data_IF_241460696616
#
_entry.id   IF_241460696616
#
_cell.length_a   1.000
_cell.length_b   1.000
_cell.length_c   1.000
_cell.angle_alpha   90.00
_cell.angle_beta   90.00
_cell.angle_gamma   90.00
#
_symmetry.space_group_name_H-M   'P 1'
#
loop_
_entity.id
_entity.type
_entity.pdbx_description
1 polymer ?
#
# COMPACT_ATOMS: atom_id res chain seq x y z
N UNK A 1 25.50 -3.83 15.83
CA UNK A 1 23.86 -4.59 15.86
C UNK A 1 22.82 -4.47 14.93
N UNK A 2 22.34 -3.06 14.57
CA UNK A 2 21.52 -2.85 13.42
C UNK A 2 21.75 -3.36 12.09
N UNK A 3 22.65 -3.40 11.19
CA UNK A 3 23.52 -3.76 10.53
C UNK A 3 23.31 -5.45 10.11
N UNK A 4 23.32 -5.84 11.19
CA UNK A 4 22.79 -7.54 11.22
C UNK A 4 21.58 -7.59 11.27
N UNK A 5 20.71 -6.89 11.92
CA UNK A 5 19.03 -6.78 11.94
C UNK A 5 18.52 -6.47 10.56
N UNK A 6 19.10 -5.64 9.84
CA UNK A 6 18.59 -5.28 8.89
C UNK A 6 18.73 -6.35 7.64
N UNK A 7 19.91 -6.86 7.33
CA UNK A 7 19.77 -8.25 6.74
C UNK A 7 19.64 -9.30 7.42
N UNK A 8 19.06 -9.38 8.54
CA UNK A 8 18.18 -10.40 8.60
C UNK A 8 16.84 -10.36 8.07
N UNK A 9 16.20 -9.26 8.18
CA UNK A 9 14.73 -8.57 7.84
C UNK A 9 14.99 -8.81 5.87
N UNK A 10 16.25 -8.28 5.27
CA UNK A 10 15.92 -8.37 4.12
C UNK A 10 16.06 -9.69 3.71
N UNK A 11 16.97 -10.72 4.93
CA UNK A 11 16.51 -12.33 4.28
C UNK A 11 15.31 -12.91 4.17
N UNK A 12 14.42 -12.37 5.74
CA UNK A 12 13.37 -12.67 5.69
C UNK A 12 12.48 -12.18 4.94
N UNK A 13 12.60 -11.43 4.48
CA UNK A 13 11.85 -10.37 3.11
C UNK A 13 12.07 -11.52 1.97
N UNK A 14 12.96 -11.96 1.65
CA UNK A 14 13.05 -12.56 0.64
C UNK A 14 12.49 -14.26 0.44
N UNK A 15 13.08 -14.53 2.01
CA UNK A 15 12.33 -16.31 2.05
C UNK A 15 10.55 -15.88 2.12
N UNK A 16 10.41 -14.71 2.29
CA UNK A 16 8.65 -15.11 2.36
C UNK A 16 7.80 -14.67 1.31
N UNK A 17 8.95 -14.04 0.22
CA UNK A 17 8.52 -13.42 -1.37
C UNK A 17 8.67 -15.14 -2.26
N UNK A 18 9.31 -15.93 -1.62
CA UNK A 18 9.44 -16.99 -2.52
C UNK A 18 9.39 -18.57 -1.55
N UNK A 19 8.83 -18.36 -0.48
CA UNK A 19 8.56 -19.72 -0.04
C UNK A 19 6.98 -19.75 -0.16
N UNK A 20 6.37 -21.18 0.06
CA UNK A 20 5.00 -21.24 0.33
C UNK A 20 4.98 -21.14 2.32
N UNK A 21 3.12 -20.96 2.73
CA UNK A 21 3.18 -20.76 4.14
C UNK A 21 3.51 -21.88 4.89
N UNK A 22 3.59 -22.69 4.20
CA UNK A 22 3.43 -24.30 4.89
C UNK A 22 5.08 -24.71 5.19
N UNK A 23 6.28 -24.67 4.43
CA UNK A 23 7.53 -24.08 4.52
C UNK A 23 8.06 -23.10 5.07
N UNK A 24 7.09 -22.22 6.11
CA UNK A 24 7.37 -21.08 6.64
C UNK A 24 6.61 -21.39 7.82
N UNK A 25 6.09 -22.45 8.33
CA UNK A 25 5.16 -23.13 9.56
C UNK A 25 4.03 -22.40 9.79
N UNK A 26 3.19 -22.50 8.58
CA UNK A 26 1.35 -22.24 8.41
C UNK A 26 1.09 -21.12 9.11
N UNK A 27 0.12 -20.48 9.19
CA UNK A 27 -0.87 -19.87 9.04
C UNK A 27 -0.24 -19.41 10.83
N UNK A 28 -0.18 -19.70 11.69
CA UNK A 28 0.35 -18.98 13.26
C UNK A 28 1.81 -18.71 13.24
N UNK A 29 2.33 -19.38 12.48
CA UNK A 29 3.93 -18.91 12.22
C UNK A 29 4.19 -17.35 11.96
N UNK A 30 3.47 -17.24 10.62
CA UNK A 30 3.11 -16.27 10.01
C UNK A 30 2.78 -15.20 10.59
N UNK A 31 1.29 -15.34 11.48
CA UNK A 31 0.60 -14.30 12.38
C UNK A 31 2.10 -13.77 13.47
N UNK A 32 2.65 -14.99 13.60
CA UNK A 32 3.34 -14.72 14.97
C UNK A 32 4.10 -13.79 14.87
N UNK A 33 4.81 -13.98 13.02
CA UNK A 33 6.11 -12.76 12.57
C UNK A 33 5.24 -11.51 12.29
N UNK A 34 4.25 -11.33 11.96
CA UNK A 34 3.47 -9.91 11.51
C UNK A 34 3.59 -9.27 12.66
N UNK A 35 2.98 -9.91 13.83
CA UNK A 35 3.01 -9.33 15.38
C UNK A 35 4.59 -9.02 15.53
N UNK A 36 5.43 -9.14 15.17
CA UNK A 36 7.06 -8.90 15.94
C UNK A 36 7.19 -7.92 14.62
N UNK A 37 7.13 -8.06 13.61
CA UNK A 37 7.34 -6.99 12.82
C UNK A 37 7.14 -5.30 13.02
N UNK A 38 5.59 -5.67 13.36
CA UNK A 38 4.67 -4.45 13.47
C UNK A 38 5.41 -3.93 15.02
N UNK A 39 6.02 -4.88 15.79
CA UNK A 39 6.33 -4.03 17.00
C UNK A 39 8.12 -3.34 17.08
N UNK A 40 8.92 -3.73 15.80
CA UNK A 40 9.77 -3.14 14.90
C UNK A 40 9.65 -2.12 14.74
N UNK A 41 8.48 -1.85 14.01
CA UNK A 41 8.27 -0.72 13.37
C UNK A 41 7.11 0.38 14.05
N UNK A 42 6.41 -0.11 14.97
CA UNK A 42 5.36 0.52 15.67
C UNK A 42 5.48 0.38 17.44
N UNK A 43 5.92 0.22 17.35
CA UNK A 43 6.57 -0.39 19.34
C UNK A 43 6.97 0.87 19.50
N UNK A 44 8.15 1.30 18.95
CA UNK A 44 8.47 2.84 19.50
C UNK A 44 7.61 4.15 19.47
N UNK A 45 7.91 5.19 20.35
CA UNK A 45 6.79 5.85 20.11
C UNK A 45 7.91 7.31 19.16
N UNK A 46 8.48 6.95 18.28
CA UNK A 46 9.13 7.69 17.09
C UNK A 46 9.75 6.36 16.03
N UNK A 47 8.98 6.57 14.75
CA UNK A 47 9.76 5.65 13.94
C UNK A 47 11.29 5.72 13.73
N UNK A 48 12.08 4.12 13.61
CA UNK A 48 13.39 4.19 13.47
C UNK A 48 13.81 5.00 12.45
N UNK A 49 14.55 5.81 12.90
CA UNK A 49 15.74 6.50 11.96
C UNK A 49 16.59 6.17 10.81
N UNK A 50 17.23 4.78 11.10
CA UNK A 50 17.85 4.42 10.41
C UNK A 50 17.01 4.08 9.18
N UNK A 51 17.86 4.27 8.07
CA UNK A 51 17.22 4.10 6.38
C UNK A 51 17.15 2.85 6.42
N UNK A 52 18.19 2.06 6.52
CA UNK A 52 18.78 0.93 6.09
C UNK A 52 17.53 -0.55 6.23
N UNK A 53 17.44 -0.27 8.46
CA UNK A 53 16.85 -0.91 8.64
C UNK A 53 14.88 -0.91 8.58
N UNK A 54 14.92 1.00 8.31
CA UNK A 54 13.35 1.18 7.81
C UNK A 54 13.19 0.51 6.86
N UNK A 55 13.75 0.55 5.70
CA UNK A 55 13.73 -0.27 4.38
C UNK A 55 13.29 -1.92 4.40
N UNK A 56 14.77 -2.48 5.16
CA UNK A 56 14.02 -3.79 5.50
C UNK A 56 13.15 -4.29 6.62
N UNK A 57 13.05 -3.72 7.18
CA UNK A 57 11.52 -4.19 8.40
C UNK A 57 10.49 -3.70 7.52
N UNK A 58 10.17 -2.73 6.65
CA UNK A 58 8.79 -2.65 5.80
C UNK A 58 8.76 -3.20 4.41
N UNK A 59 9.99 -3.49 4.23
CA UNK A 59 9.82 -4.73 3.09
C UNK A 59 9.22 -6.03 3.61
N UNK A 60 10.21 -6.20 4.56
CA UNK A 60 9.68 -7.79 5.07
C UNK A 60 7.90 -7.61 5.89
N UNK A 61 7.66 -6.77 6.42
CA UNK A 61 6.38 -6.62 6.51
C UNK A 61 5.46 -6.79 5.40
N UNK A 62 5.59 -5.94 4.68
CA UNK A 62 4.97 -5.91 3.37
C UNK A 62 5.22 -7.56 2.46
N UNK A 63 6.17 -8.02 2.29
CA UNK A 63 5.91 -9.70 2.02
C UNK A 63 5.24 -10.32 2.57
N UNK A 64 5.12 -10.19 3.97
CA UNK A 64 4.38 -10.94 5.12
C UNK A 64 3.04 -11.14 5.27
N UNK A 65 2.41 -9.55 4.97
CA UNK A 65 1.42 -9.10 5.15
C UNK A 65 0.52 -9.82 3.42
N UNK A 66 1.59 -9.45 2.88
CA UNK A 66 0.59 -9.67 1.24
C UNK A 66 0.91 -11.49 0.93
N UNK A 67 1.69 -12.18 2.23
CA UNK A 67 1.39 -13.58 1.87
C UNK A 67 0.02 -14.11 2.64
N UNK A 68 -0.13 -13.41 3.84
CA UNK A 68 -1.23 -13.71 5.10
C UNK A 68 -2.44 -13.62 4.23
N UNK A 69 -2.49 -12.19 3.81
CA UNK A 69 -4.04 -11.90 2.62
C UNK A 69 -4.13 -12.77 1.73
N UNK A 70 -2.60 -13.32 0.59
CA UNK A 70 -3.14 -14.06 -0.54
C UNK A 70 -3.80 -15.93 0.14
N UNK A 71 -3.61 -16.04 1.39
CA UNK A 71 -4.03 -17.28 2.27
C UNK A 71 -5.23 -17.31 3.07
N UNK A 72 -5.87 -15.80 3.17
CA UNK A 72 -6.72 -15.59 3.59
C UNK A 72 -7.17 -16.04 5.20
N UNK A 73 -5.26 -15.53 5.59
CA UNK A 73 -5.50 -15.83 7.11
C UNK A 73 -5.36 -14.29 7.93
N UNK A 74 -6.53 -14.31 8.96
CA UNK A 74 -6.69 -12.90 9.34
C UNK A 74 -5.63 -12.20 9.87
N UNK A 75 -5.64 -10.94 9.64
CA UNK A 75 -4.95 -10.25 10.01
C UNK A 75 -5.89 -9.20 10.27
N UNK A 76 -5.23 -8.64 11.83
CA UNK A 76 -5.43 -7.02 12.12
C UNK A 76 -4.17 -6.19 12.09
N UNK A 77 -4.82 -4.72 11.57
CA UNK A 77 -3.61 -3.48 12.02
C UNK A 77 -4.85 -2.99 12.96
N UNK A 78 -3.98 -2.15 14.01
CA UNK A 78 -5.25 -1.06 14.67
C UNK A 78 -4.79 -0.02 13.95
N UNK A 79 -5.85 0.91 13.70
CA UNK A 79 -5.84 2.46 13.56
C UNK A 79 -4.34 3.12 13.22
N UNK A 80 -4.17 3.02 14.92
CA UNK A 80 -2.61 3.62 15.11
C UNK A 80 -2.14 3.25 14.29
N UNK A 81 -1.52 1.93 13.96
CA UNK A 81 -0.85 1.19 13.08
C UNK A 81 -0.55 2.00 11.45
N UNK A 82 -1.85 1.50 11.36
CA UNK A 82 -2.39 2.17 10.11
C UNK A 82 -2.12 3.98 9.91
N UNK A 83 -2.17 4.37 10.88
CA UNK A 83 -1.55 6.51 11.14
C UNK A 83 -0.29 6.16 10.87
N UNK A 84 0.31 5.35 11.51
CA UNK A 84 2.09 5.51 11.28
C UNK A 84 2.57 5.18 10.10
N UNK A 85 1.57 3.80 9.31
CA UNK A 85 1.99 3.80 8.06
C UNK A 85 1.81 4.86 7.08
N UNK A 86 0.42 5.86 6.70
CA UNK A 86 0.09 6.98 6.18
C UNK A 86 0.98 7.97 6.67
N UNK A 87 1.95 8.04 7.71
CA UNK A 87 2.75 8.85 7.76
C UNK A 87 3.91 8.92 6.98
N UNK A 88 4.56 7.60 7.37
CA UNK A 88 6.03 7.01 6.79
C UNK A 88 5.75 7.08 4.96
N UNK A 89 4.65 6.54 4.65
CA UNK A 89 4.60 6.81 3.47
C UNK A 89 4.04 8.51 2.28
N UNK A 90 3.74 9.03 3.58
CA UNK A 90 4.15 10.83 2.96
C UNK A 90 5.08 11.71 3.63
N UNK A 91 5.67 10.89 4.65
CA UNK A 91 6.73 11.71 5.35
C UNK A 91 8.41 11.33 4.97
N UNK A 92 8.58 10.24 4.44
CA UNK A 92 9.87 9.43 5.04
C UNK A 92 10.35 9.68 3.51
N UNK A 93 11.90 10.26 3.50
CA UNK A 93 12.58 10.76 2.00
C UNK A 93 13.06 8.89 1.51
N UNK A 94 12.90 7.92 1.65
CA UNK A 94 13.35 6.76 1.38
C UNK A 94 11.92 6.70 0.36
N UNK A 95 12.43 6.37 -0.84
CA UNK A 95 11.09 5.83 -2.23
C UNK A 95 10.91 4.69 -1.58
N UNK A 96 11.41 3.74 -1.54
CA UNK A 96 11.23 2.23 -1.09
C UNK A 96 10.14 2.07 0.30
N UNK A 97 10.56 2.79 1.02
CA UNK A 97 9.93 2.78 2.06
C UNK A 97 8.40 2.87 1.78
N UNK A 98 8.38 4.31 1.26
CA UNK A 98 7.02 5.31 0.78
C UNK A 98 6.36 3.93 -0.41
N UNK A 99 6.94 3.21 -1.17
CA UNK A 99 6.01 2.66 -1.91
C UNK A 99 5.68 0.99 -1.16
N UNK A 100 6.93 0.96 -0.18
CA UNK A 100 5.98 -0.29 0.97
C UNK A 100 5.16 -0.07 1.99
N UNK A 101 4.96 1.21 2.46
CA UNK A 101 4.18 1.28 3.13
C UNK A 101 2.42 1.82 2.44
N UNK A 102 2.57 2.03 1.24
CA UNK A 102 1.65 2.14 0.21
C UNK A 102 1.26 1.32 0.23
N UNK A 103 1.60 0.16 -0.89
CA UNK A 103 1.27 -1.21 -0.80
C UNK A 103 1.13 -2.13 0.62
N UNK A 104 1.17 -1.75 1.89
CA UNK A 104 0.13 -2.09 3.21
C UNK A 104 -0.70 -1.86 3.50
N UNK A 105 -0.60 -0.44 3.15
CA UNK A 105 -1.79 -0.09 3.21
C UNK A 105 -3.28 -0.26 2.01
N UNK A 106 -2.84 -0.86 1.06
CA UNK A 106 -3.30 -1.60 -0.10
C UNK A 106 -3.68 -2.75 0.22
N UNK A 107 -2.99 -3.93 0.86
CA UNK A 107 -3.28 -4.86 1.09
C UNK A 107 -3.93 -4.92 1.90
N UNK A 108 -4.16 -4.21 3.11
CA UNK A 108 -4.72 -4.14 3.97
C UNK A 108 -6.09 -3.57 3.95
N UNK A 109 -6.32 -2.63 3.12
CA UNK A 109 -7.92 -2.11 2.88
C UNK A 109 -8.24 -2.84 2.02
N UNK A 110 -7.70 -4.06 1.22
CA UNK A 110 -8.37 -4.91 0.33
C UNK A 110 -8.90 -6.25 0.94
N UNK A 111 -7.94 -6.41 2.25
CA UNK A 111 -8.67 -7.78 3.19
C UNK A 111 -9.92 -6.75 3.82
N UNK A 112 -9.75 -5.49 4.25
CA UNK A 112 -11.20 -5.23 5.35
C UNK A 112 -12.10 -4.62 4.33
N UNK A 113 -11.86 -4.18 3.18
CA UNK A 113 -12.94 -4.15 1.93
C UNK A 113 -14.25 -5.19 2.15
N UNK A 114 -13.77 -6.84 2.99
CA UNK A 114 -14.50 -7.63 2.47
C UNK A 114 -15.28 -8.29 3.65
N UNK A 115 -15.11 -7.34 5.18
CA UNK A 115 -14.92 -7.10 6.41
C UNK A 115 -16.41 -5.93 6.58
N UNK A 116 -17.57 -6.56 7.25
CA UNK A 116 -18.46 -5.56 7.79
C UNK A 116 -17.85 -4.76 8.82
N UNK A 117 -18.48 -3.15 8.74
CA UNK A 117 -18.26 -2.00 9.70
C UNK A 117 -16.30 -1.58 9.92
N UNK A 118 -16.33 -1.65 8.58
CA UNK A 118 -14.84 -1.08 8.04
C UNK A 118 -14.74 -0.09 7.15
N UNK A 119 -15.82 0.28 6.64
CA UNK A 119 -16.13 1.69 6.14
C UNK A 119 -14.98 3.33 6.34
N UNK A 120 -15.32 3.38 7.74
CA UNK A 120 -14.72 4.63 8.34
C UNK A 120 -12.90 4.15 8.23
N UNK A 121 -12.78 2.66 8.58
CA UNK A 121 -10.93 2.70 8.75
C UNK A 121 -10.64 2.60 6.83
N UNK A 122 -11.52 1.99 5.86
CA UNK A 122 -11.21 2.28 4.47
C UNK A 122 -10.91 3.76 3.91
N UNK A 123 -11.66 4.65 4.69
CA UNK A 123 -12.04 6.07 4.57
C UNK A 123 -10.73 6.63 4.92
N UNK A 124 -10.01 6.24 6.33
CA UNK A 124 -8.36 6.54 6.29
C UNK A 124 -8.15 5.98 5.18
N UNK A 125 -7.86 5.14 4.45
CA UNK A 125 -6.92 4.25 3.74
C UNK A 125 -6.99 4.74 2.94
N UNK A 126 -7.96 4.92 2.01
CA UNK A 126 -8.14 5.86 0.96
C UNK A 126 -7.87 7.43 0.84
N UNK A 127 -8.12 7.82 1.91
CA UNK A 127 -7.66 9.29 1.79
C UNK A 127 -6.11 9.15 1.56
N UNK A 128 -5.40 8.53 2.65
CA UNK A 128 -4.10 8.98 2.77
C UNK A 128 -3.27 8.21 1.20
N UNK A 129 -4.07 7.54 0.84
CA UNK A 129 -3.30 6.59 -0.69
C UNK A 129 -3.72 8.07 -1.58
N UNK A 130 -5.03 8.45 -1.57
CA UNK A 130 -5.59 9.74 -2.71
C UNK A 130 -4.44 10.47 -2.32
N UNK A 131 -3.66 11.05 -0.89
CA UNK A 131 -3.01 12.27 -0.91
C UNK A 131 -1.92 11.77 -1.46
N UNK A 132 -1.06 10.65 -1.37
CA UNK A 132 0.40 10.09 -2.44
C UNK A 132 -0.04 9.94 -3.17
N UNK A 133 -1.11 9.41 -4.08
CA UNK A 133 -1.33 9.46 -5.63
C UNK A 133 -1.30 10.67 -6.11
N UNK A 134 -1.96 11.76 -5.10
CA UNK A 134 -1.71 13.26 -5.68
C UNK A 134 -0.78 14.35 -5.61
N UNK A 135 -0.05 13.98 -4.02
CA UNK A 135 1.41 14.76 -3.76
C UNK A 135 2.72 14.60 -4.06
N UNK A 136 2.71 12.90 -3.80
CA UNK A 136 4.28 12.56 -4.02
C UNK A 136 4.92 13.15 -4.78
N UNK A 137 6.15 13.21 -4.52
CA UNK A 137 6.88 13.87 -5.70
C UNK A 137 7.68 12.51 -6.68
N UNK A 138 7.79 11.50 -6.63
CA UNK A 138 8.34 10.29 -7.24
C UNK A 138 6.77 9.60 -7.97
N UNK A 139 7.28 9.21 -8.92
CA UNK A 139 5.83 9.07 -9.73
C UNK A 139 5.77 8.05 -10.03
N UNK A 140 6.82 6.75 -9.66
CA UNK A 140 6.41 5.74 -8.87
C UNK A 140 5.45 5.12 -7.62
N UNK A 141 5.51 6.48 -6.51
CA UNK A 141 5.26 6.01 -5.53
C UNK A 141 3.76 6.86 -5.59
N UNK A 142 3.34 7.70 -6.42
CA UNK A 142 2.14 8.23 -6.85
C UNK A 142 1.21 6.71 -7.60
N UNK A 143 2.37 6.41 -8.34
CA UNK A 143 1.37 4.78 -9.44
C UNK A 143 1.19 3.82 -8.20
N UNK A 144 1.94 3.63 -7.44
CA UNK A 144 1.72 2.35 -6.30
C UNK A 144 0.60 2.72 -5.64
N UNK A 145 0.26 3.88 -5.63
CA UNK A 145 -0.86 5.08 -4.35
C UNK A 145 -2.44 4.39 -5.35
N UNK A 146 -2.06 5.05 -6.71
CA UNK A 146 -3.24 4.95 -7.32
C UNK A 146 -3.71 2.71 -7.73
N UNK A 147 -2.81 2.10 -7.91
CA UNK A 147 -2.54 0.38 -7.96
C UNK A 147 -2.98 0.18 -6.57
N UNK A 148 -2.79 0.73 -5.30
CA UNK A 148 -3.38 0.43 -4.54
C UNK A 148 -5.43 0.74 -4.19
N UNK A 149 -5.51 2.02 -4.49
CA UNK A 149 -6.85 2.69 -4.83
C UNK A 149 -7.54 1.57 -5.41
N UNK A 150 -7.36 1.14 -6.73
CA UNK A 150 -8.01 0.13 -7.10
C UNK A 150 -7.98 -1.14 -6.51
N UNK A 151 -7.66 -1.59 -6.00
CA UNK A 151 -7.39 -3.45 -5.64
C UNK A 151 -8.18 -2.61 -4.25
N UNK A 152 -8.18 -1.66 -3.42
CA UNK A 152 -8.92 -1.54 -2.01
C UNK A 152 -10.66 -1.09 -2.50
N UNK A 153 -10.80 -0.44 -3.15
CA UNK A 153 -11.75 0.07 -4.05
C UNK A 153 -12.48 -1.13 -5.09
N UNK A 154 -12.19 -1.80 -5.31
CA UNK A 154 -12.47 -2.78 -6.53
C UNK A 154 -13.76 -3.37 -6.20
N UNK A 155 -14.49 -4.06 -5.28
CA UNK A 155 -15.67 -4.26 -4.78
C UNK A 155 -15.64 -3.90 -3.12
N UNK A 156 -16.84 -4.87 -2.79
CA UNK A 156 -17.31 -4.19 -1.31
C UNK A 156 -18.37 -3.69 -0.68
N UNK A 157 -19.21 -3.45 -0.16
CA UNK A 157 -20.17 -2.51 0.18
C UNK A 157 -19.88 -1.27 1.24
N UNK A 158 -18.83 -1.85 1.64
CA UNK A 158 -18.04 -1.19 3.02
C UNK A 158 -17.18 -0.18 2.08
N UNK A 159 -16.15 -0.63 0.52
CA UNK A 159 -15.67 0.00 0.24
C UNK A 159 -16.30 1.20 -0.77
N UNK A 160 -17.42 0.79 -1.93
CA UNK A 160 -18.35 1.73 -1.86
C UNK A 160 -18.66 2.85 -1.34
N UNK A 161 -19.10 2.47 -0.07
CA UNK A 161 -19.59 3.67 1.19
C UNK A 161 -18.40 4.52 1.11
N UNK A 162 -17.16 3.80 1.52
CA UNK A 162 -15.81 4.74 1.75
C UNK A 162 -15.67 5.62 0.63
N UNK A 163 -15.78 5.29 -0.72
CA UNK A 163 -15.54 5.60 -1.69
C UNK A 163 -16.21 7.05 -1.58
N UNK A 164 -17.80 6.90 -1.61
CA UNK A 164 -18.52 7.95 -1.51
C UNK A 164 -18.22 8.90 -0.27
N UNK A 165 -17.82 8.34 0.44
CA UNK A 165 -17.93 9.61 1.62
C UNK A 165 -16.15 9.87 1.42
N UNK A 166 -15.35 9.82 1.16
CA UNK A 166 -14.39 10.27 0.60
C UNK A 166 -14.05 11.18 -0.91
N UNK A 167 -15.42 11.04 -1.11
CA UNK A 167 -15.69 11.54 -2.72
C UNK A 167 -14.45 11.54 -3.90
N UNK A 168 -14.26 9.81 -3.55
CA UNK A 168 -13.03 9.40 -4.49
C UNK A 168 -13.28 9.58 -5.95
N UNK A 169 -14.47 9.56 -6.49
CA UNK A 169 -15.07 9.69 -7.81
C UNK A 169 -14.35 11.23 -9.09
N UNK A 170 -14.94 11.98 -8.03
CA UNK A 170 -14.31 13.73 -8.13
C UNK A 170 -12.66 13.39 -8.02
N UNK A 171 -12.54 13.33 -7.23
CA UNK A 171 -10.96 13.60 -6.96
C UNK A 171 -9.49 12.33 -8.04
N UNK A 172 -10.37 11.38 -8.70
CA UNK A 172 -9.83 10.55 -9.46
C UNK A 172 -10.03 11.20 -11.01
N UNK A 173 -11.09 11.54 -11.14
CA UNK A 173 -11.11 12.45 -12.24
C UNK A 173 -10.20 13.81 -12.66
N UNK A 174 -10.28 14.48 -11.62
CA UNK A 174 -9.27 15.32 -11.30
C UNK A 174 -7.97 15.34 -11.30
N UNK A 175 -7.34 13.94 -10.83
CA UNK A 175 -5.80 13.56 -10.82
C UNK A 175 -6.28 13.00 -11.85
N UNK A 176 -6.89 12.17 -13.30
CA UNK A 176 -6.25 11.91 -14.24
C UNK A 176 -5.64 12.38 -15.01
N UNK A 177 -6.22 13.99 -15.87
CA UNK A 177 -5.38 14.83 -16.70
C UNK A 177 -3.57 14.96 -15.84
N UNK A 178 -3.34 15.06 -14.70
CA UNK A 178 -2.53 15.52 -13.83
C UNK A 178 -1.49 14.38 -14.15
N UNK A 179 -2.00 13.00 -13.82
CA UNK A 179 -1.16 12.05 -13.61
C UNK A 179 -0.40 11.42 -15.29
N UNK A 180 -1.39 11.94 -16.35
CA UNK A 180 -1.18 11.39 -17.57
C UNK A 180 0.02 12.59 -17.97
N UNK A 181 -0.27 14.17 -17.49
CA UNK A 181 0.57 15.10 -17.72
C UNK A 181 2.27 14.81 -17.16
N UNK A 182 2.07 14.44 -16.09
CA UNK A 182 3.85 13.54 -15.02
C UNK A 182 4.09 12.66 -15.84
N UNK A 183 3.69 11.85 -16.08
CA UNK A 183 4.15 10.58 -16.91
C UNK A 183 4.50 11.16 -18.08
N UNK A 184 4.13 12.25 -18.88
CA UNK A 184 4.84 12.64 -20.47
C UNK A 184 6.11 13.37 -20.17
N UNK A 185 5.87 14.61 -19.00
CA UNK A 185 6.81 15.55 -18.26
C UNK A 185 8.24 14.66 -17.89
N UNK A 186 7.86 13.81 -16.84
CA UNK A 186 8.95 13.17 -16.19
C UNK A 186 9.58 11.59 -16.47
N UNK A 187 8.81 11.13 -17.50
CA UNK A 187 8.91 9.81 -17.71
C UNK A 187 9.69 9.47 -18.82
N UNK A 188 10.40 10.97 -19.47
CA UNK A 188 11.57 10.52 -20.24
C UNK A 188 13.08 10.94 -19.83
N UNK A 189 13.66 10.01 -19.57
CA UNK A 189 14.83 10.11 -18.83
C UNK A 189 15.08 10.00 -17.08
N UNK A 190 14.08 10.19 -16.52
CA UNK A 190 14.22 9.57 -14.83
C UNK A 190 13.87 8.10 -14.74
N UNK A 191 12.85 7.57 -15.32
CA UNK A 191 12.21 6.14 -15.31
C UNK A 191 12.91 5.59 -16.71
N UNK A 192 12.88 4.29 -15.84
CA UNK A 192 13.41 2.83 -16.81
C UNK A 192 12.13 2.42 -17.78
N UNK A 193 12.31 1.96 -18.64
CA UNK A 193 11.41 1.18 -19.83
C UNK A 193 10.19 0.40 -19.09
N UNK A 194 10.92 -0.73 -17.80
CA UNK A 194 9.64 -1.47 -17.23
C UNK A 194 8.92 -0.12 -15.91
N UNK A 195 9.49 0.51 -15.58
CA UNK A 195 8.76 1.45 -14.72
C UNK A 195 7.91 2.34 -15.65
N UNK A 196 8.34 2.78 -16.53
CA UNK A 196 7.10 3.26 -17.64
C UNK A 196 5.68 2.50 -18.16
N UNK A 197 6.54 1.38 -18.41
CA UNK A 197 5.18 0.44 -18.63
C UNK A 197 4.33 -0.13 -17.61
N UNK A 198 4.52 -0.47 -16.44
CA UNK A 198 4.02 0.07 -15.15
C UNK A 198 2.85 1.12 -15.05
N UNK A 199 3.68 2.29 -14.97
CA UNK A 199 2.61 3.65 -15.37
C UNK A 199 1.92 3.25 -16.35
N UNK A 200 1.99 3.44 -17.12
CA UNK A 200 1.58 3.43 -18.24
C UNK A 200 0.12 2.25 -18.24
N UNK A 201 0.03 1.02 -17.68
CA UNK A 201 -0.66 0.30 -17.20
C UNK A 201 -1.81 1.23 -16.19
N UNK A 202 -1.12 1.81 -15.18
CA UNK A 202 -2.02 2.32 -14.55
C UNK A 202 -2.83 3.66 -14.90
N UNK A 203 -2.12 3.78 -15.73
CA UNK A 203 -2.72 5.47 -16.54
C UNK A 203 -3.99 4.67 -17.39
N UNK A 204 -3.80 3.37 -17.76
CA UNK A 204 -5.45 2.84 -18.65
C UNK A 204 -5.60 2.40 -17.09
N UNK A 205 -5.76 1.60 -16.06
CA UNK A 205 -6.13 1.04 -15.05
C UNK A 205 -7.25 2.30 -14.64
N UNK A 206 -6.97 3.60 -14.37
CA UNK A 206 -7.37 4.80 -13.77
C UNK A 206 -8.50 4.79 -14.27
N UNK A 207 -8.48 4.87 -16.02
CA UNK A 207 -9.48 5.42 -16.71
C UNK A 207 -10.73 4.54 -16.83
N UNK A 208 -10.22 2.76 -16.45
CA UNK A 208 -11.20 2.14 -16.25
C UNK A 208 -11.59 1.86 -15.25
N UNK A 209 -11.12 2.52 -13.90
CA UNK A 209 -11.53 2.37 -12.66
C UNK A 209 -12.54 3.72 -12.72
N UNK A 210 -12.18 4.67 -13.35
CA UNK A 210 -13.17 6.22 -13.02
C UNK A 210 -14.51 5.52 -13.59
N UNK A 211 -14.20 4.89 -14.59
CA UNK A 211 -15.44 4.34 -15.31
C UNK A 211 -16.42 3.22 -14.67
N UNK A 212 -16.12 2.60 -13.49
CA UNK A 212 -16.67 1.39 -12.91
C UNK A 212 -17.26 2.33 -11.57
N UNK A 213 -16.54 3.49 -11.26
CA UNK A 213 -17.40 3.76 -10.09
C UNK A 213 -18.25 4.82 -10.43
N UNK A 214 -18.15 5.39 -11.25
CA UNK A 214 -19.54 5.89 -12.10
C UNK A 214 -20.45 5.50 -11.95
N UNK A 215 -20.57 4.01 -12.29
CA UNK A 215 -21.73 3.01 -12.56
C UNK A 215 -22.20 2.48 -10.75
N UNK A 216 -21.23 2.74 -9.56
CA UNK A 216 -21.34 2.56 -8.57
C UNK A 216 -22.28 3.71 -8.06
N UNK A 217 -22.18 4.85 -8.22
CA UNK A 217 -22.56 6.56 -7.59
C UNK A 217 -23.95 6.41 -8.36
N UNK A 218 -23.95 5.52 -9.41
CA UNK A 218 -25.49 5.64 -9.98
C UNK A 218 -26.13 4.50 -9.06
N UNK A 219 -25.80 3.82 -8.46
CA UNK A 219 -26.58 2.88 -7.64
C UNK A 219 -27.12 3.45 -6.35
#
# INVERSE_FOLDING_TARGET
>A
MQRVQSRALTCLHSLVSSMDADSLGGAAALQAAAQHLSTLVFGAAEIPKDEEFLEAVISAMRSLLQMIASKNITQCMTPQQLMSLSEAATRCDVVSVRVNAVAILGITGSTLAKEKGTAETLQMIGSALLQVSTKDTDLVVNGEALDALFDVFADGDEAETAAKNIALLPALKALQPIFKAKIRKEGRGKYSPQQLCVLDNIKVNLRRFIGYLEKVVKK
#
